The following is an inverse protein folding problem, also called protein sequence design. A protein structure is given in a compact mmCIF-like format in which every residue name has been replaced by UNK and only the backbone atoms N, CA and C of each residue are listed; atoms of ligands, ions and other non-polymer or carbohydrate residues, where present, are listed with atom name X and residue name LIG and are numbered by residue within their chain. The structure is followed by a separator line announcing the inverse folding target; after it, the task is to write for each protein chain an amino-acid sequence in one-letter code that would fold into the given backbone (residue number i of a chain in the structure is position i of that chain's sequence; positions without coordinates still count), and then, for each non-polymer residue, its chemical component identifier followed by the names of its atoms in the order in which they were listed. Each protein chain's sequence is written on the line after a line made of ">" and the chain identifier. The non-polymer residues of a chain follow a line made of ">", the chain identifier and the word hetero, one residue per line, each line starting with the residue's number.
data_IF_683163521423
#
_entry.id   IF_683163521423
#
_cell.length_a   1.000
_cell.length_b   1.000
_cell.length_c   1.000
_cell.angle_alpha   90.00
_cell.angle_beta   90.00
_cell.angle_gamma   90.00
#
_symmetry.space_group_name_H-M   'P 1'
#
loop_
_entity.id
_entity.type
_entity.pdbx_description
1 polymer ?
#
# COMPACT_ATOMS: atom_id res chain seq x y z
N UNK A 1 -9.44 3.96 5.88
CA UNK A 1 -8.39 4.13 4.89
C UNK A 1 -7.34 4.94 4.85
N UNK A 2 -6.09 4.61 4.63
CA UNK A 2 -5.16 6.06 4.82
C UNK A 2 -5.31 7.27 3.94
N UNK A 3 -5.87 7.16 3.07
CA UNK A 3 -6.62 8.32 2.43
C UNK A 3 -7.84 8.94 3.20
N UNK A 4 -8.78 8.47 3.69
CA UNK A 4 -9.91 8.77 4.71
C UNK A 4 -9.10 9.28 6.19
N UNK A 5 -8.23 9.12 6.57
CA UNK A 5 -7.03 9.55 7.88
C UNK A 5 -6.61 10.74 7.42
N UNK A 6 -5.74 11.09 6.10
CA UNK A 6 -5.44 11.56 5.55
C UNK A 6 -6.28 13.17 5.15
N UNK A 7 -7.06 12.82 4.08
CA UNK A 7 -8.55 13.44 4.36
C UNK A 7 -8.66 14.35 5.65
N UNK A 8 -8.69 13.62 6.58
CA UNK A 8 -9.19 14.01 7.76
C UNK A 8 -8.73 15.16 8.50
N UNK A 9 -7.61 14.53 8.17
CA UNK A 9 -6.46 15.37 9.30
C UNK A 9 -6.49 16.91 7.68
N UNK A 10 -6.07 16.54 6.55
CA UNK A 10 -5.85 17.71 5.46
C UNK A 10 -7.15 19.19 6.31
N UNK A 11 -8.31 18.42 6.21
CA UNK A 11 -9.95 19.13 6.63
C UNK A 11 -9.47 20.03 7.99
N UNK A 12 -8.87 18.94 8.85
CA UNK A 12 -8.87 19.37 10.49
C UNK A 12 -7.80 20.89 10.96
N UNK A 13 -6.90 20.71 9.94
CA UNK A 13 -5.61 21.45 10.02
C UNK A 13 -5.73 22.00 8.72
N UNK A 14 -7.10 22.67 7.72
CA UNK A 14 -6.97 23.71 6.57
C UNK A 14 -6.32 23.66 5.74
N UNK A 15 -5.52 22.30 5.66
CA UNK A 15 -4.63 22.17 4.46
C UNK A 15 -5.23 21.63 3.33
N UNK A 16 -4.71 21.57 2.33
CA UNK A 16 -4.81 21.34 0.51
C UNK A 16 -4.42 19.60 0.45
N UNK A 17 -6.02 19.14 -0.17
CA UNK A 17 -5.36 17.81 -0.70
C UNK A 17 -5.64 17.64 -1.87
N UNK A 18 -4.95 17.30 -2.88
CA UNK A 18 -5.41 16.78 -4.19
C UNK A 18 -4.86 15.55 -4.64
N UNK A 19 -5.78 14.53 -4.79
CA UNK A 19 -5.92 13.11 -4.70
C UNK A 19 -6.21 13.17 -6.38
N UNK A 20 -4.84 12.80 -7.51
CA UNK A 20 -5.34 12.65 -9.15
C UNK A 20 -5.14 11.00 -9.05
N UNK A 21 -5.79 10.20 -9.37
CA UNK A 21 -6.20 8.97 -9.70
C UNK A 21 -6.10 8.47 -11.05
N UNK A 22 -5.38 7.48 -10.99
CA UNK A 22 -5.00 6.51 -12.99
C UNK A 22 -6.32 5.68 -12.96
N UNK A 23 -7.25 5.54 -12.30
CA UNK A 23 -8.32 4.57 -12.34
C UNK A 23 -10.00 5.47 -11.99
N UNK A 24 -10.91 5.59 -13.24
CA UNK A 24 -11.98 6.38 -12.82
C UNK A 24 -12.61 5.61 -11.80
N UNK A 25 -13.12 3.88 -11.34
CA UNK A 25 -13.44 3.68 -10.65
C UNK A 25 -12.88 3.69 -8.97
N UNK A 26 -11.50 4.59 -9.30
CA UNK A 26 -10.98 4.82 -8.12
C UNK A 26 -11.18 6.13 -7.73
N UNK A 27 -11.35 6.39 -8.69
CA UNK A 27 -11.73 8.54 -8.28
C UNK A 27 -12.90 8.19 -7.77
N UNK A 28 -14.30 7.36 -8.37
CA UNK A 28 -15.45 7.81 -7.58
C UNK A 28 -15.66 6.96 -5.86
N UNK A 29 -14.54 6.20 -5.55
CA UNK A 29 -14.25 5.42 -4.23
C UNK A 29 -13.60 6.18 -3.78
N UNK A 30 -12.75 7.27 -3.93
CA UNK A 30 -11.90 8.21 -3.42
C UNK A 30 -12.69 9.45 -2.75
N UNK A 31 -13.39 9.93 -3.55
CA UNK A 31 -14.48 11.04 -3.45
C UNK A 31 -15.51 10.94 -2.07
N UNK A 32 -15.67 9.38 -2.65
CA UNK A 32 -16.33 8.90 -1.50
C UNK A 32 -15.94 8.90 0.39
N UNK A 33 -14.59 8.54 0.41
CA UNK A 33 -13.77 8.81 1.57
C UNK A 33 -13.45 10.39 1.68
N UNK A 34 -12.89 10.54 0.51
CA UNK A 34 -12.58 12.20 0.99
C UNK A 34 -13.68 13.11 1.64
N UNK A 35 -15.12 12.92 1.17
CA UNK A 35 -16.48 13.76 1.61
C UNK A 35 -16.71 13.18 2.74
N UNK A 36 -16.47 12.58 2.92
CA UNK A 36 -16.67 11.40 4.03
C UNK A 36 -16.04 11.74 5.53
N UNK A 37 -14.26 11.87 5.02
CA UNK A 37 -13.60 12.77 5.86
C UNK A 37 -13.66 13.92 6.23
N UNK A 38 -14.15 15.01 5.22
CA UNK A 38 -14.18 16.07 5.44
C UNK A 38 -15.97 16.10 6.39
N UNK A 39 -17.03 15.74 5.92
CA UNK A 39 -18.13 15.49 7.08
C UNK A 39 -17.75 15.25 8.45
N UNK A 40 -17.02 14.12 8.58
CA UNK A 40 -16.63 13.87 10.54
C UNK A 40 -15.76 14.48 10.09
N UNK A 41 -15.16 15.80 10.18
CA UNK A 41 -14.26 16.92 10.58
C UNK A 41 -14.86 17.65 10.58
N UNK A 42 -16.25 17.64 9.98
CA UNK A 42 -17.05 19.22 10.61
C UNK A 42 -16.94 19.92 9.78
N UNK A 43 -16.25 19.61 8.48
CA UNK A 43 -15.84 20.73 7.31
C UNK A 43 -16.10 20.20 6.08
N UNK A 44 -17.45 20.29 5.76
CA UNK A 44 -18.09 19.31 4.73
C UNK A 44 -18.09 21.21 3.39
N UNK A 45 -18.26 22.00 3.95
CA UNK A 45 -17.97 23.41 3.22
C UNK A 45 -16.90 23.90 2.35
N UNK A 46 -15.81 23.12 3.18
CA UNK A 46 -14.50 23.05 2.25
C UNK A 46 -14.26 21.98 1.40
N UNK A 47 -15.28 20.72 1.22
CA UNK A 47 -15.08 19.68 0.44
C UNK A 47 -15.54 20.20 -1.11
N UNK A 48 -14.47 19.70 -2.47
CA UNK A 48 -15.06 19.59 -3.86
C UNK A 48 -14.71 19.08 -4.56
N UNK A 49 -15.22 18.36 -5.58
CA UNK A 49 -15.06 16.81 -5.85
C UNK A 49 -14.07 17.30 -7.30
N UNK A 50 -13.52 18.71 -7.26
CA UNK A 50 -12.01 18.73 -7.77
C UNK A 50 -11.00 18.36 -7.22
N UNK A 51 -11.09 18.05 -6.18
CA UNK A 51 -9.81 17.22 -4.88
C UNK A 51 -9.56 15.93 -5.19
N UNK A 52 -10.21 14.92 -5.80
CA UNK A 52 -10.51 13.87 -6.48
C UNK A 52 -10.31 14.28 -8.13
N UNK A 53 -9.89 13.46 -8.82
CA UNK A 53 -9.80 13.55 -10.41
C UNK A 53 -9.07 12.60 -10.70
N UNK A 54 -9.62 12.14 -12.20
CA UNK A 54 -9.45 10.82 -13.07
C UNK A 54 -7.92 11.70 -14.13
N UNK A 55 -6.64 11.38 -13.91
CA UNK A 55 -5.66 11.91 -15.15
C UNK A 55 -5.31 10.95 -16.22
N UNK A 56 -5.22 10.09 -16.07
CA UNK A 56 -5.31 9.28 -17.53
C UNK A 56 -4.79 7.80 -16.78
N UNK A 57 -5.18 6.99 -17.18
CA UNK A 57 -4.69 5.01 -17.21
C UNK A 57 -3.72 4.84 -17.98
N UNK A 58 -2.74 5.99 -19.20
CA UNK A 58 -1.56 5.85 -19.84
C UNK A 58 -0.29 5.89 -18.35
N UNK A 59 0.45 4.89 -18.34
CA UNK A 59 1.58 4.63 -16.97
C UNK A 59 2.77 6.10 -17.29
N UNK A 60 2.61 6.38 -18.45
CA UNK A 60 3.73 7.26 -18.67
C UNK A 60 2.87 8.64 -18.83
N UNK A 61 1.59 8.59 -18.95
CA UNK A 61 1.37 10.05 -19.74
C UNK A 61 0.26 10.39 -18.32
N UNK A 62 0.62 9.10 -16.84
CA UNK A 62 0.06 9.40 -15.69
C UNK A 62 0.93 9.79 -15.01
N UNK A 63 2.55 9.09 -15.10
CA UNK A 63 3.56 9.49 -14.61
C UNK A 63 4.31 11.39 -14.80
N UNK A 64 4.13 11.64 -16.32
CA UNK A 64 4.46 13.36 -16.94
C UNK A 64 3.34 14.19 -16.15
N UNK A 65 1.78 13.71 -16.09
CA UNK A 65 1.19 14.67 -15.61
C UNK A 65 1.46 14.72 -14.14
N UNK A 66 1.50 13.68 -13.12
CA UNK A 66 1.85 14.11 -11.65
C UNK A 66 3.13 14.86 -11.61
N UNK A 67 4.13 14.31 -12.60
CA UNK A 67 5.86 15.11 -12.53
C UNK A 67 5.52 16.50 -12.43
N UNK A 68 4.73 16.99 -13.82
CA UNK A 68 4.00 18.09 -14.20
C UNK A 68 3.63 18.99 -13.10
N UNK A 69 2.67 17.90 -12.37
CA UNK A 69 2.02 18.67 -11.02
C UNK A 69 2.55 18.72 -9.92
N UNK A 70 3.74 18.25 -9.57
CA UNK A 70 4.83 18.33 -8.42
C UNK A 70 5.89 19.48 -8.67
N UNK A 71 6.23 19.52 -9.54
CA UNK A 71 7.15 21.13 -9.85
C UNK A 71 6.46 22.49 -9.67
N UNK A 72 5.11 21.93 -9.88
CA UNK A 72 4.41 23.77 -10.36
C UNK A 72 4.04 23.77 -8.94
N UNK A 73 3.07 23.19 -7.83
CA UNK A 73 2.65 23.05 -7.03
C UNK A 73 3.80 23.01 -5.84
N UNK A 74 4.17 22.45 -6.09
CA UNK A 74 5.38 22.07 -4.59
C UNK A 74 4.81 21.30 -3.33
N UNK A 75 4.20 20.27 -3.52
CA UNK A 75 4.14 20.00 -2.47
C UNK A 75 4.63 19.78 -0.95
N UNK A 76 4.46 19.82 0.17
CA UNK A 76 5.23 19.13 1.20
C UNK A 76 5.41 17.70 1.59
N UNK A 77 3.98 17.34 1.16
CA UNK A 77 4.38 15.82 1.54
C UNK A 77 3.53 15.02 0.02
N UNK A 78 4.00 14.11 -0.43
CA UNK A 78 3.52 12.97 -1.64
C UNK A 78 3.54 11.57 -0.78
N UNK A 79 2.07 11.31 -1.10
CA UNK A 79 1.81 9.75 -1.01
C UNK A 79 1.56 8.80 -2.30
N UNK A 80 2.26 8.06 -2.22
CA UNK A 80 2.56 6.83 -3.52
C UNK A 80 1.97 5.82 -3.13
N UNK A 81 0.64 5.53 -3.36
CA UNK A 81 -0.31 4.37 -2.66
C UNK A 81 -0.83 3.84 -3.63
N UNK A 82 0.14 2.35 -4.42
CA UNK A 82 -0.76 1.53 -4.96
C UNK A 82 0.80 1.04 -5.70
N UNK A 83 -0.44 -0.10 -7.54
CA UNK A 83 1.01 -0.41 -8.10
C UNK A 83 1.63 0.86 -9.23
N UNK A 84 2.38 1.07 -8.76
CA UNK A 84 3.75 1.72 -9.78
C UNK A 84 4.29 1.26 -10.51
N UNK A 85 4.65 1.17 -11.60
CA UNK A 85 6.29 -0.31 -12.49
C UNK A 85 7.77 1.33 -12.61
N UNK A 86 7.55 1.23 -13.81
CA UNK A 86 9.13 1.59 -14.18
C UNK A 86 9.03 2.86 -13.28
N UNK A 87 7.46 4.06 -13.24
CA UNK A 87 7.27 5.23 -12.96
C UNK A 87 7.18 5.40 -11.55
N UNK A 88 7.69 4.64 -10.77
CA UNK A 88 7.70 4.74 -9.37
C UNK A 88 8.88 5.43 -9.03
N UNK A 89 10.25 5.15 -9.46
CA UNK A 89 11.94 5.95 -9.62
C UNK A 89 11.80 7.42 -9.95
N UNK A 90 10.67 7.57 -11.27
CA UNK A 90 10.78 8.59 -12.22
C UNK A 90 9.47 9.80 -10.78
N UNK A 91 8.46 9.68 -10.25
CA UNK A 91 7.64 9.99 -9.45
C UNK A 91 8.57 10.33 -8.25
N UNK A 92 9.44 9.37 -7.68
CA UNK A 92 10.00 9.46 -6.27
C UNK A 92 11.20 10.65 -6.75
N UNK A 93 11.92 10.65 -7.75
CA UNK A 93 13.00 11.60 -8.07
C UNK A 93 12.47 12.96 -8.12
N UNK A 94 11.34 13.02 -8.73
CA UNK A 94 10.42 14.33 -8.98
C UNK A 94 10.03 14.83 -7.95
N UNK A 95 9.01 14.04 -6.85
CA UNK A 95 9.42 14.96 -5.45
C UNK A 95 10.14 15.13 -4.49
N UNK A 96 11.29 14.26 -4.57
CA UNK A 96 12.43 14.50 -4.16
C UNK A 96 13.50 15.91 -4.32
N UNK A 97 13.07 15.92 -5.97
CA UNK A 97 13.48 17.36 -6.56
C UNK A 97 12.85 18.68 -5.61
N UNK A 98 11.73 18.70 -5.11
CA UNK A 98 11.60 19.78 -4.60
C UNK A 98 11.12 19.72 -3.11
N UNK A 99 11.85 18.69 -2.60
CA UNK A 99 12.12 18.50 -1.27
C UNK A 99 10.91 18.15 -0.28
N UNK A 100 10.38 17.53 -1.17
CA UNK A 100 8.82 16.86 -0.74
C UNK A 100 9.09 15.71 0.39
N UNK A 101 8.51 15.09 1.77
CA UNK A 101 8.52 14.21 2.74
C UNK A 101 7.80 13.16 1.45
N UNK A 102 8.18 12.11 1.09
CA UNK A 102 7.41 10.99 0.50
C UNK A 102 7.01 9.74 0.90
N UNK A 103 5.66 9.42 1.06
CA UNK A 103 5.30 8.10 1.65
C UNK A 103 4.64 6.80 0.41
N UNK A 104 5.14 6.17 0.14
CA UNK A 104 5.69 4.95 -0.69
C UNK A 104 4.41 3.96 0.22
N UNK A 105 3.53 3.23 -0.83
CA UNK A 105 2.95 2.20 -0.18
C UNK A 105 2.72 1.11 -1.57
N UNK A 106 3.43 -0.30 -1.29
CA UNK A 106 2.72 -0.94 -2.92
C UNK A 106 2.94 -2.71 -2.10
N UNK A 107 1.83 -3.69 -2.88
CA UNK A 107 1.62 -4.70 -2.83
C UNK A 107 2.78 -5.59 -3.93
N UNK A 108 3.56 -5.06 -4.81
CA UNK A 108 4.02 -5.52 -6.16
C UNK A 108 5.73 -5.35 -5.82
N UNK A 109 6.30 -6.58 -5.83
CA UNK A 109 7.60 -7.12 -5.51
C UNK A 109 8.64 -6.09 -6.48
N UNK A 110 8.25 -6.12 -7.86
CA UNK A 110 8.79 -5.31 -8.92
C UNK A 110 9.50 -4.02 -8.82
N UNK A 111 8.37 -3.41 -7.71
CA UNK A 111 8.43 -2.03 -7.71
C UNK A 111 9.02 -1.12 -6.17
N UNK A 112 9.18 -2.13 -5.45
CA UNK A 112 9.60 -1.63 -4.17
C UNK A 112 11.29 -1.32 -4.16
N UNK A 113 12.26 -1.98 -4.92
CA UNK A 113 13.18 -1.53 -4.47
C UNK A 113 13.30 -0.31 -4.99
N UNK A 114 13.03 0.78 -5.82
CA UNK A 114 12.06 1.90 -6.15
C UNK A 114 12.26 2.34 -5.34
N UNK A 115 11.14 2.52 -4.69
CA UNK A 115 10.64 3.44 -3.38
C UNK A 115 11.36 3.41 -2.12
N UNK A 116 11.88 2.07 -2.06
CA UNK A 116 12.76 2.24 -0.89
C UNK A 116 13.87 2.50 -0.46
N UNK A 117 14.20 2.71 -2.11
CA UNK A 117 15.72 3.64 -2.47
C UNK A 117 15.35 5.30 -2.51
N UNK A 118 14.40 5.78 -2.64
CA UNK A 118 14.13 6.98 -3.43
C UNK A 118 13.01 7.60 -2.45
N UNK A 119 12.06 7.07 -1.31
CA UNK A 119 11.28 7.23 -0.55
C UNK A 119 11.78 7.54 0.71
N UNK A 120 10.91 8.53 1.85
CA UNK A 120 11.23 8.44 3.49
C UNK A 120 10.92 7.62 3.64
N UNK A 121 9.61 7.08 3.41
CA UNK A 121 8.69 5.93 4.24
C UNK A 121 8.33 4.81 2.79
N UNK A 122 8.22 3.51 2.78
CA UNK A 122 7.79 2.67 1.89
C UNK A 122 7.15 1.62 2.96
N UNK A 123 5.96 1.27 2.61
CA UNK A 123 5.12 0.21 3.30
C UNK A 123 5.55 -1.13 2.44
N UNK A 124 5.63 -2.11 3.19
CA UNK A 124 5.91 -3.42 1.95
C UNK A 124 4.77 -4.19 2.26
N UNK A 125 4.36 -4.50 0.70
CA UNK A 125 3.71 -6.02 1.02
C UNK A 125 2.14 -5.38 1.58
N UNK A 126 2.47 -6.48 2.64
CA UNK A 126 0.97 -6.59 4.10
C UNK A 126 0.97 -5.22 4.66
N UNK A 127 2.38 -4.85 4.81
CA UNK A 127 1.93 -3.20 5.80
C UNK A 127 1.33 -2.08 5.02
N UNK A 128 0.87 -2.17 3.49
CA UNK A 128 0.07 -1.40 2.80
C UNK A 128 -1.22 -1.56 3.52
N UNK A 129 -1.56 -2.95 3.62
CA UNK A 129 -3.19 -3.20 4.32
C UNK A 129 -3.48 -2.98 5.23
N UNK A 130 -2.25 -3.40 6.23
CA UNK A 130 -2.41 -3.77 7.64
C UNK A 130 -2.60 -2.14 7.94
N UNK A 131 -1.81 -1.27 7.47
CA UNK A 131 -1.86 0.01 7.75
C UNK A 131 -3.18 0.86 7.75
N UNK A 132 -3.92 0.20 6.66
CA UNK A 132 -5.37 0.51 6.55
C UNK A 132 -6.37 0.56 7.01
N UNK A 133 -5.87 -0.80 7.41
CA UNK A 133 -6.95 -1.78 8.50
C UNK A 133 -6.56 -1.29 9.97
N UNK A 134 -5.70 -0.80 10.45
CA UNK A 134 -5.37 -0.23 12.07
C UNK A 134 -6.04 1.10 11.89
N UNK A 135 -5.68 2.24 10.94
CA UNK A 135 -6.42 3.39 10.75
C UNK A 135 -7.96 3.37 10.57
N UNK A 136 -8.56 2.78 9.83
CA UNK A 136 -9.98 2.31 9.94
C UNK A 136 -10.56 1.60 11.15
N UNK A 137 -10.03 1.10 12.14
CA UNK A 137 -10.16 0.13 13.24
C UNK A 137 -11.10 -0.50 12.77
N UNK A 138 -11.37 -1.01 11.57
CA UNK A 138 -12.32 -1.74 10.51
C UNK A 138 -12.32 -3.85 11.59
N UNK A 139 -13.08 -4.32 12.27
CA UNK A 139 -13.11 -5.46 13.36
C UNK A 139 -12.64 -6.73 12.24
N UNK A 140 -13.45 -6.27 10.77
CA UNK A 140 -13.57 -7.71 9.21
C UNK A 140 -11.87 -7.72 9.15
N UNK A 141 -10.93 -6.22 8.34
CA UNK A 141 -9.90 -6.29 8.44
C UNK A 141 -9.10 -6.50 9.83
N UNK A 142 -9.11 -6.42 10.51
CA UNK A 142 -8.47 -6.56 11.47
C UNK A 142 -7.99 -7.91 12.16
N UNK A 143 -9.57 -8.54 12.24
CA UNK A 143 -9.67 -10.10 12.35
C UNK A 143 -9.02 -11.17 10.82
N UNK A 144 -9.03 -10.58 9.57
CA UNK A 144 -8.34 -11.47 9.10
C UNK A 144 -6.31 -11.20 8.90
N UNK A 145 -5.87 -10.05 9.33
CA UNK A 145 -4.93 -9.96 9.53
C UNK A 145 -4.24 -10.85 10.56
N UNK A 146 -4.89 -10.63 12.07
CA UNK A 146 -4.39 -11.74 13.26
C UNK A 146 -4.86 -13.30 12.74
N UNK A 147 -5.76 -13.22 11.62
CA UNK A 147 -6.12 -15.01 11.66
C UNK A 147 -5.13 -15.50 10.48
N UNK A 148 -4.55 -14.51 9.56
CA UNK A 148 -3.30 -15.00 8.26
C UNK A 148 -2.07 -14.67 9.90
N UNK A 149 -1.71 -14.26 10.69
CA UNK A 149 -0.76 -14.37 11.49
C UNK A 149 -0.71 -15.76 12.50
N UNK A 150 -1.59 -15.75 12.63
CA UNK A 150 -1.75 -17.52 13.77
C UNK A 150 -1.71 -18.34 12.79
N UNK A 151 -2.47 -18.35 11.15
CA UNK A 151 -1.90 -19.25 10.34
C UNK A 151 0.02 -19.70 10.25
N UNK A 152 -0.04 -18.82 9.77
CA UNK A 152 1.58 -18.19 9.86
C UNK A 152 2.42 -18.94 11.08
N UNK A 153 1.96 -18.72 12.33
CA UNK A 153 2.39 -18.65 13.21
C UNK A 153 2.63 -20.73 13.77
N UNK A 154 1.80 -20.84 13.31
CA UNK A 154 1.30 -22.43 13.28
C UNK A 154 1.45 -23.20 12.30
N UNK A 155 2.18 -22.79 11.37
CA UNK A 155 2.61 -23.55 9.71
C UNK A 155 4.32 -23.63 10.47
N UNK A 156 4.69 -22.48 10.89
CA UNK A 156 6.30 -22.07 11.05
C UNK A 156 6.32 -23.10 12.36
N UNK A 157 5.53 -23.41 13.52
CA UNK A 157 5.99 -24.19 14.30
C UNK A 157 5.71 -25.65 14.26
N UNK A 158 4.65 -26.17 12.98
CA UNK A 158 4.97 -27.01 12.51
C UNK A 158 6.25 -27.96 11.71
N UNK A 159 6.79 -26.73 10.95
CA UNK A 159 8.13 -26.86 10.16
C UNK A 159 9.06 -26.56 10.86
N UNK A 160 9.32 -26.43 11.99
CA UNK A 160 10.45 -26.18 13.09
C UNK A 160 10.24 -27.70 14.13
N UNK A 161 9.14 -28.04 14.54
CA UNK A 161 8.91 -29.43 14.65
C UNK A 161 9.44 -30.49 14.25
N UNK A 162 8.98 -30.65 12.62
CA UNK A 162 9.00 -31.69 11.22
C UNK A 162 10.75 -31.54 11.21
N UNK A 163 11.17 -29.90 11.26
CA UNK A 163 13.11 -29.96 11.26
C UNK A 163 13.84 -30.94 12.27
N UNK A 164 13.03 -30.59 13.79
CA UNK A 164 13.65 -30.83 14.52
C UNK A 164 13.73 -32.69 14.86
N UNK A 165 12.33 -33.06 14.66
CA UNK A 165 11.75 -34.66 14.05
C UNK A 165 12.82 -35.32 13.23
N UNK A 166 12.82 -34.76 12.19
CA UNK A 166 14.02 -35.34 11.02
C UNK A 166 15.68 -35.56 11.61
N UNK A 167 16.23 -34.60 12.18
CA UNK A 167 17.40 -34.47 12.54
C UNK A 167 17.44 -35.56 13.85
N UNK A 168 16.76 -35.38 14.97
CA UNK A 168 17.00 -36.54 15.81
C UNK A 168 16.85 -37.95 15.11
N UNK A 169 16.76 -38.28 13.84
CA UNK A 169 16.64 -39.67 13.15
C UNK A 169 15.35 -40.76 14.21
N UNK A 170 14.55 -40.29 14.54
CA UNK A 170 13.43 -40.85 15.25
C UNK A 170 12.65 -40.88 14.11
N UNK A 171 11.99 -40.50 13.10
CA UNK A 171 11.65 -40.37 12.05
C UNK A 171 12.42 -40.18 10.83
N UNK A 172 12.16 -40.53 9.88
CA UNK A 172 12.71 -40.33 8.46
C UNK A 172 11.56 -40.27 7.63
N UNK A 173 11.04 -38.82 7.39
CA UNK A 173 9.94 -37.98 6.58
C UNK A 173 10.32 -38.14 4.97
N UNK A 174 12.22 -38.38 4.95
CA UNK A 174 12.18 -38.59 3.28
C UNK A 174 11.12 -39.84 2.55
N UNK A 175 11.53 -40.74 3.88
CA UNK A 175 10.50 -42.27 3.15
C UNK A 175 9.10 -42.05 2.93
N UNK A 176 8.28 -40.96 3.60
CA UNK A 176 6.96 -40.41 2.73
C UNK A 176 7.17 -39.71 1.43
N UNK A 177 7.94 -39.41 1.10
CA UNK A 177 8.29 -38.85 -0.02
C UNK A 177 8.63 -39.66 -1.13
N UNK A 178 9.20 -40.47 -1.37
CA UNK A 178 10.10 -41.76 -1.91
C UNK A 178 8.50 -42.43 -2.85
N UNK A 179 8.40 -41.83 -3.91
CA UNK A 179 7.69 -41.82 -4.92
C UNK A 179 7.96 -43.26 -5.53
N UNK A 180 7.07 -44.48 -5.23
CA UNK A 180 7.25 -45.78 -5.83
C UNK A 180 7.66 -45.42 -7.28
N UNK A 181 8.39 -45.61 -7.65
CA UNK A 181 9.09 -45.65 -8.54
C UNK A 181 8.60 -46.76 -9.48
N UNK A 182 8.13 -47.77 -10.11
CA UNK A 182 7.38 -48.68 -10.70
C UNK A 182 8.41 -49.08 -11.69
N UNK A 183 9.05 -50.19 -11.04
CA UNK A 183 9.61 -50.27 -11.77
C UNK A 183 8.91 -51.91 -12.55
N UNK A 184 9.30 -51.54 -13.74
CA UNK A 184 9.13 -52.95 -15.01
C UNK A 184 7.63 -52.97 -15.11
#
# INVERSE_FOLDING_TARGET
>A
TILGRVAKLTAEYEAKIDVPVSRSLVMVTAREVVKEAYLNAGRPDAYTDDMVYYLTDDQFGYAAGIDGLVVRQKPATIFYQGAFYAESLILAETGNSIGAIQIAGTAMPSQLPFFVASCDYTLIGEELFAASAYLSHEPKQLGSLKGQDLGKLIFILALVIGVIVQVSGVFDFSALFNVVGGGE
#
